data_IF_635785803921
#
_entry.id   IF_635785803921
#
_cell.length_a   1.000
_cell.length_b   1.000
_cell.length_c   1.000
_cell.angle_alpha   90.00
_cell.angle_beta   90.00
_cell.angle_gamma   90.00
#
_symmetry.space_group_name_H-M   'P 1'
#
loop_
_entity.id
_entity.type
_entity.pdbx_description
1 polymer ?
#
# COMPACT_ATOMS: atom_id res chain seq x y z
N UNK A 1 18.09 8.67 7.95
CA UNK A 1 17.12 9.38 7.23
C UNK A 1 16.02 8.39 6.39
N UNK A 2 16.47 7.55 5.93
CA UNK A 2 15.81 6.47 5.12
C UNK A 2 14.90 5.63 5.92
N UNK A 3 15.47 4.92 7.22
CA UNK A 3 14.62 4.45 7.98
C UNK A 3 13.68 5.10 8.38
N UNK A 4 13.85 6.52 8.83
CA UNK A 4 12.81 7.33 9.50
C UNK A 4 11.58 7.55 8.41
N UNK A 5 12.10 7.74 7.22
CA UNK A 5 10.88 8.06 6.09
C UNK A 5 10.05 6.51 6.11
N UNK A 6 11.00 5.47 5.79
CA UNK A 6 9.84 4.04 5.74
C UNK A 6 9.20 4.09 6.72
N UNK A 7 9.75 3.93 8.09
CA UNK A 7 8.89 4.15 9.19
C UNK A 7 7.82 4.95 9.52
N UNK A 8 7.78 5.77 9.24
CA UNK A 8 6.97 7.06 9.17
C UNK A 8 5.86 6.60 8.21
N UNK A 9 6.29 6.20 6.77
CA UNK A 9 5.29 5.99 6.00
C UNK A 9 4.37 4.80 6.35
N UNK A 10 4.87 3.58 7.03
CA UNK A 10 4.66 2.11 7.26
C UNK A 10 3.32 2.36 8.66
N UNK A 11 4.34 2.92 9.72
CA UNK A 11 3.73 3.17 10.94
C UNK A 11 2.68 4.06 10.59
N UNK A 12 2.88 5.33 9.81
CA UNK A 12 1.09 6.04 9.72
C UNK A 12 -0.05 5.18 9.12
N UNK A 13 0.32 4.11 8.12
CA UNK A 13 -0.64 3.16 7.68
C UNK A 13 -0.79 2.66 8.78
N UNK A 14 -0.52 2.15 10.02
CA UNK A 14 -0.92 0.92 10.86
C UNK A 14 -0.35 -0.13 10.55
N UNK A 15 1.12 -0.26 9.96
CA UNK A 15 1.90 -1.40 9.50
C UNK A 15 3.01 -1.33 9.82
N UNK A 16 3.33 -2.57 10.82
CA UNK A 16 4.67 -3.18 11.60
C UNK A 16 5.78 -3.47 10.28
N UNK A 17 6.45 -2.86 10.33
CA UNK A 17 7.51 -3.14 8.71
C UNK A 17 8.43 -4.35 9.15
N UNK A 18 8.64 -4.73 9.89
CA UNK A 18 9.45 -6.06 10.41
C UNK A 18 8.43 -7.88 9.93
N UNK A 19 7.19 -7.49 9.55
CA UNK A 19 6.72 -8.08 9.19
C UNK A 19 6.87 -8.37 7.62
N UNK A 20 7.52 -7.20 6.96
CA UNK A 20 7.57 -7.49 5.67
C UNK A 20 8.80 -7.85 5.16
N UNK A 21 8.93 -7.74 3.96
CA UNK A 21 10.15 -8.05 3.39
C UNK A 21 10.86 -6.94 2.92
N UNK A 22 11.48 -6.45 2.74
CA UNK A 22 12.36 -5.01 2.61
C UNK A 22 12.68 -5.30 0.90
N UNK A 23 11.99 -4.82 -0.10
CA UNK A 23 12.80 -4.92 -1.40
C UNK A 23 13.66 -3.80 -1.61
N UNK A 24 15.01 -3.56 -2.08
CA UNK A 24 15.68 -2.92 -2.35
C UNK A 24 16.45 -2.70 -3.78
N UNK A 25 16.08 -1.38 -4.46
CA UNK A 25 16.66 -1.42 -5.68
C UNK A 25 17.30 0.28 -5.81
N UNK A 26 18.07 0.60 -7.08
CA UNK A 26 18.54 1.60 -7.44
C UNK A 26 20.46 0.95 -6.85
N UNK A 27 21.29 2.24 -7.42
CA UNK A 27 22.77 1.44 -7.47
C UNK A 27 23.27 1.41 -6.07
N UNK A 28 22.68 2.09 -5.41
CA UNK A 28 22.82 2.34 -3.95
C UNK A 28 22.12 1.43 -3.07
N UNK A 29 21.08 1.21 -3.60
CA UNK A 29 20.22 -0.25 -2.35
C UNK A 29 20.48 -0.50 -1.74
N UNK A 30 21.58 -1.86 -2.47
CA UNK A 30 22.09 -2.85 -1.62
C UNK A 30 23.32 -2.53 -0.76
N UNK A 31 23.94 -1.28 -0.87
CA UNK A 31 24.72 -0.59 0.36
C UNK A 31 24.24 -0.73 1.38
N UNK A 32 23.44 0.07 1.89
CA UNK A 32 22.29 0.26 3.08
C UNK A 32 21.20 -0.75 3.40
N UNK A 33 21.06 -1.96 2.57
CA UNK A 33 19.95 -2.78 2.79
C UNK A 33 19.50 -3.54 4.06
N UNK A 34 21.37 -3.96 4.60
CA UNK A 34 20.99 -4.57 5.72
C UNK A 34 21.12 -3.75 7.24
N UNK A 35 21.66 -2.36 6.88
CA UNK A 35 21.57 -1.39 7.67
C UNK A 35 19.88 -0.92 8.02
N UNK A 36 19.70 -0.65 6.81
CA UNK A 36 17.92 -0.45 7.16
C UNK A 36 17.25 -1.08 7.69
N UNK A 37 17.59 -2.33 7.09
CA UNK A 37 17.09 -3.73 7.61
C UNK A 37 16.53 -4.22 9.04
N UNK A 38 18.17 -4.22 9.36
CA UNK A 38 18.55 -3.71 10.73
C UNK A 38 17.79 -3.00 12.05
N UNK A 39 17.90 -1.79 11.47
CA UNK A 39 16.80 -0.43 11.81
C UNK A 39 15.44 -0.47 12.19
N UNK A 40 14.88 -1.24 11.11
CA UNK A 40 13.25 -1.72 11.21
C UNK A 40 12.75 -2.86 12.16
N UNK A 41 13.85 -3.68 12.06
CA UNK A 41 14.28 -5.27 13.00
C UNK A 41 13.18 -5.95 11.10
N UNK A 42 13.50 -5.87 9.97
CA UNK A 42 13.29 -6.65 9.10
C UNK A 42 13.90 -8.01 8.76
N UNK A 43 13.20 -9.16 8.76
CA UNK A 43 14.08 -10.50 8.93
C UNK A 43 14.63 -10.86 7.39
N UNK A 44 14.19 -9.89 6.59
CA UNK A 44 14.80 -10.62 4.61
C UNK A 44 14.46 -9.05 3.69
N UNK A 45 15.56 -9.31 3.12
CA UNK A 45 15.89 -8.07 1.93
C UNK A 45 15.78 -9.07 0.56
N UNK A 46 15.06 -8.61 -0.19
CA UNK A 46 15.19 -8.94 -1.54
C UNK A 46 15.52 -7.71 -2.72
N UNK A 47 16.48 -8.69 -3.58
CA UNK A 47 17.30 -7.96 -3.91
C UNK A 47 17.14 -8.12 -5.56
N UNK A 48 16.58 -7.63 -6.84
CA UNK A 48 16.28 -8.11 -8.07
C UNK A 48 17.44 -7.76 -8.85
N UNK A 49 17.92 -8.82 -9.73
CA UNK A 49 19.21 -9.56 -10.55
C UNK A 49 19.17 -7.71 -11.12
N UNK A 50 18.52 -6.64 -12.09
CA UNK A 50 18.26 -5.58 -12.51
C UNK A 50 17.77 -4.04 -11.15
N UNK A 51 17.82 -4.70 -10.02
CA UNK A 51 17.86 -3.56 -9.07
C UNK A 51 18.51 -2.53 -9.35
N UNK A 52 19.78 -1.58 -9.75
CA UNK A 52 20.63 -1.14 -10.15
C UNK A 52 20.01 -0.31 -11.34
N UNK A 53 18.91 -1.29 -12.42
CA UNK A 53 17.90 -0.13 -13.40
C UNK A 53 17.01 -0.41 -13.58
N UNK A 54 16.12 -1.24 -11.90
CA UNK A 54 15.08 -1.46 -11.96
C UNK A 54 13.75 -0.46 -12.41
N UNK A 55 13.51 0.85 -12.41
CA UNK A 55 13.26 1.36 -12.91
C UNK A 55 12.96 1.33 -14.02
N UNK A 56 13.70 1.27 -15.16
CA UNK A 56 13.87 1.47 -16.44
C UNK A 56 13.84 -0.14 -16.89
N UNK A 57 13.81 -0.83 -16.32
CA UNK A 57 13.46 -2.37 -16.62
C UNK A 57 12.06 -2.36 -16.14
N UNK A 58 10.92 -1.92 -15.47
CA UNK A 58 9.55 -1.55 -14.96
C UNK A 58 9.17 -0.43 -16.06
N UNK A 59 9.90 -0.03 -16.60
CA UNK A 59 9.22 0.83 -17.92
C UNK A 59 8.92 -0.33 -19.03
N UNK A 60 10.28 -0.79 -19.45
CA UNK A 60 10.25 -1.74 -20.33
C UNK A 60 8.92 -2.88 -20.38
N UNK A 61 8.49 -3.33 -19.24
CA UNK A 61 7.30 -3.95 -19.24
C UNK A 61 6.26 -3.81 -18.92
N UNK A 62 6.06 -2.30 -18.62
CA UNK A 62 4.91 -1.81 -18.84
C UNK A 62 3.89 -2.03 -20.02
N UNK A 63 2.33 -2.49 -19.90
CA UNK A 63 1.73 -2.70 -20.82
C UNK A 63 1.64 -0.93 -21.53
N UNK A 64 0.80 -0.61 -22.78
CA UNK A 64 0.66 0.38 -23.55
C UNK A 64 -0.87 0.71 -22.89
N UNK A 65 -1.43 1.27 -22.27
CA UNK A 65 -2.47 1.40 -21.39
C UNK A 65 -2.99 3.18 -22.15
N UNK A 66 -4.04 3.74 -22.61
CA UNK A 66 -4.58 4.52 -23.11
C UNK A 66 -5.76 4.85 -22.54
N UNK A 67 -6.49 5.92 -22.00
CA UNK A 67 -7.17 6.22 -20.77
C UNK A 67 -8.00 7.38 -21.83
N UNK A 68 -9.24 7.11 -21.70
CA UNK A 68 -10.57 8.15 -22.29
C UNK A 68 -11.47 8.12 -21.29
N UNK A 69 -11.83 9.31 -20.62
CA UNK A 69 -13.03 9.95 -20.43
C UNK A 69 -14.29 11.20 -21.15
N UNK A 70 -15.17 10.99 -20.72
CA UNK A 70 -16.46 12.05 -20.91
C UNK A 70 -17.35 12.25 -20.00
N UNK A 71 -17.29 13.73 -19.59
CA UNK A 71 -18.45 13.84 -18.71
C UNK A 71 -19.52 13.42 -18.82
N UNK A 72 -20.35 13.24 -18.09
CA UNK A 72 -21.93 12.60 -18.20
C UNK A 72 -22.99 13.26 -17.69
N UNK A 73 -23.28 13.55 -16.46
CA UNK A 73 -23.10 14.09 -15.52
C UNK A 73 -24.97 14.07 -15.49
N UNK A 74 -25.72 12.61 -16.14
CA UNK A 74 -26.80 12.33 -15.76
C UNK A 74 -27.53 11.31 -14.62
N UNK A 75 -28.19 11.41 -14.07
CA UNK A 75 -29.27 9.89 -13.52
C UNK A 75 -28.71 8.63 -13.93
N UNK A 76 -28.69 7.67 -13.64
CA UNK A 76 -28.46 6.51 -14.07
C UNK A 76 -29.68 5.56 -14.28
N UNK A 77 -30.19 5.19 -15.35
CA UNK A 77 -31.20 5.02 -16.05
C UNK A 77 -31.09 3.86 -16.97
N UNK A 78 -31.78 2.92 -17.48
CA UNK A 78 -32.06 2.25 -18.52
C UNK A 78 -31.91 3.51 -20.07
N UNK A 79 -32.30 4.31 -20.04
CA UNK A 79 -32.81 4.95 -21.52
C UNK A 79 -30.99 5.84 -21.08
N UNK A 80 -30.56 6.32 -20.10
CA UNK A 80 -29.22 7.19 -20.16
C UNK A 80 -28.10 6.04 -20.56
N UNK A 81 -27.87 4.88 -20.24
CA UNK A 81 -27.36 3.58 -20.43
C UNK A 81 -27.22 3.29 -21.72
N UNK A 82 -28.13 3.19 -22.43
CA UNK A 82 -28.27 2.80 -23.72
C UNK A 82 -27.90 4.08 -24.50
N UNK A 83 -28.35 5.25 -24.21
CA UNK A 83 -27.44 6.39 -24.96
C UNK A 83 -25.78 6.71 -24.37
N UNK A 84 -24.88 5.67 -23.62
CA UNK A 84 -23.97 5.89 -23.63
C UNK A 84 -23.61 4.94 -24.70
N UNK A 85 -23.67 3.70 -25.50
CA UNK A 85 -22.92 2.85 -26.16
C UNK A 85 -22.38 3.70 -27.39
N UNK A 86 -23.24 4.52 -27.93
CA UNK A 86 -22.16 4.94 -28.94
C UNK A 86 -20.99 6.08 -28.34
N UNK A 87 -21.00 6.57 -27.26
CA UNK A 87 -19.96 7.43 -26.78
C UNK A 87 -19.27 6.55 -26.21
N UNK A 88 -19.05 5.06 -25.72
CA UNK A 88 -18.07 4.31 -25.63
C UNK A 88 -17.56 3.84 -26.69
N UNK A 89 -18.30 3.80 -27.98
CA UNK A 89 -17.70 3.33 -29.03
C UNK A 89 -17.02 4.49 -29.71
N UNK A 90 -17.31 5.70 -29.60
CA UNK A 90 -16.25 6.61 -30.10
C UNK A 90 -14.83 6.68 -28.88
N UNK A 91 -15.05 6.88 -27.63
CA UNK A 91 -13.80 6.62 -26.91
C UNK A 91 -12.96 5.62 -27.18
N UNK A 92 -13.84 4.25 -27.26
CA UNK A 92 -13.00 3.05 -27.56
C UNK A 92 -12.16 3.17 -28.42
N UNK A 93 -12.90 3.89 -29.90
CA UNK A 93 -12.07 4.04 -31.35
C UNK A 93 -10.98 4.98 -31.36
N UNK A 94 -10.99 6.11 -30.38
CA UNK A 94 -10.08 7.19 -30.07
C UNK A 94 -8.71 6.45 -29.05
N UNK A 95 -9.08 5.52 -28.26
CA UNK A 95 -8.12 5.23 -27.10
C UNK A 95 -7.41 3.69 -28.22
N UNK A 96 -7.93 3.08 -28.86
CA UNK A 96 -7.10 2.39 -29.59
C UNK A 96 -6.40 2.79 -31.14
N UNK A 97 -6.81 3.79 -31.64
CA UNK A 97 -5.82 4.17 -32.73
C UNK A 97 -4.80 4.95 -31.86
N UNK A 98 -4.68 5.13 -30.78
CA UNK A 98 -3.50 5.96 -29.91
C UNK A 98 -2.50 4.54 -29.31
N UNK A 99 -3.07 3.65 -28.94
CA UNK A 99 -2.29 2.42 -28.88
C UNK A 99 -2.04 1.88 -30.04
N UNK A 100 -2.33 1.74 -31.12
CA UNK A 100 -1.71 1.41 -32.46
C UNK A 100 -0.79 2.19 -33.06
N UNK A 101 -0.80 3.79 -32.82
CA UNK A 101 0.14 4.45 -32.64
C UNK A 101 1.50 4.55 -31.91
N UNK A 102 1.31 3.68 -30.89
CA UNK A 102 2.34 3.48 -30.14
C UNK A 102 3.10 1.66 -30.53
N UNK A 103 2.83 1.50 -32.16
CA UNK A 103 3.46 0.36 -32.62
C UNK A 103 3.08 -0.51 -32.05
N UNK A 104 2.25 -0.91 -30.77
CA UNK A 104 1.34 -2.02 -30.78
C UNK A 104 0.47 -2.71 -31.85
N UNK A 105 0.99 -4.06 -31.98
CA UNK A 105 -0.12 -4.65 -33.07
C UNK A 105 -1.77 -5.20 -32.29
N UNK A 106 -2.25 -5.14 -33.79
CA UNK A 106 -3.81 -5.01 -33.03
C UNK A 106 -4.00 -6.41 -32.43
N UNK A 107 -3.60 -7.28 -32.81
CA UNK A 107 -4.14 -8.46 -32.01
C UNK A 107 -3.60 -8.72 -30.56
N UNK A 108 -2.70 -7.86 -30.43
CA UNK A 108 -2.34 -7.83 -28.81
C UNK A 108 -2.91 -6.47 -28.53
N UNK A 109 -3.99 -5.95 -28.42
CA UNK A 109 -4.89 -5.28 -27.92
C UNK A 109 -5.83 -5.92 -27.57
N UNK A 110 -5.98 -5.92 -25.77
CA UNK A 110 -7.31 -6.31 -25.21
C UNK A 110 -8.48 -5.99 -25.20
N UNK A 111 -9.55 -6.71 -24.55
CA UNK A 111 -10.77 -6.20 -25.16
C UNK A 111 -10.90 -4.66 -24.04
N UNK A 112 -11.60 -3.57 -24.37
CA UNK A 112 -11.62 -2.56 -24.09
C UNK A 112 -12.27 -2.46 -22.68
N UNK A 113 -11.49 -2.01 -21.66
CA UNK A 113 -12.21 -2.00 -20.19
C UNK A 113 -13.12 -0.72 -20.24
N UNK A 114 -14.34 -0.78 -20.12
CA UNK A 114 -15.31 0.37 -20.01
C UNK A 114 -15.99 0.18 -18.78
N UNK A 115 -15.85 1.70 -17.99
CA UNK A 115 -16.68 1.72 -16.57
C UNK A 115 -17.12 3.08 -16.25
N UNK A 116 -18.04 3.63 -15.42
CA UNK A 116 -19.02 4.77 -14.96
C UNK A 116 -18.22 5.06 -14.09
N UNK A 117 -17.93 6.13 -13.20
CA UNK A 117 -17.72 7.22 -12.37
C UNK A 117 -19.52 7.10 -11.66
N UNK A 118 -19.58 6.40 -10.19
CA UNK A 118 -21.03 6.90 -10.33
C UNK A 118 -21.26 7.43 -8.69
N UNK A 119 -22.02 8.12 -8.38
CA UNK A 119 -22.19 8.65 -7.14
C UNK A 119 -23.71 8.30 -6.66
N UNK A 120 -24.31 9.04 -5.51
CA UNK A 120 -25.52 8.95 -5.07
C UNK A 120 -25.76 10.57 -5.30
N UNK A 121 -27.09 10.66 -6.09
CA UNK A 121 -26.95 12.65 -5.74
C UNK A 121 -27.46 13.21 -4.93
N UNK A 122 -26.71 14.07 -5.42
CA UNK A 122 -25.99 15.68 -4.14
C UNK A 122 -24.59 15.20 -3.92
N UNK A 123 -24.16 14.41 -3.54
CA UNK A 123 -22.79 13.99 -2.86
C UNK A 123 -21.47 14.38 -4.12
N UNK A 124 -20.03 14.60 -3.84
CA UNK A 124 -19.02 14.76 -4.65
C UNK A 124 -18.49 13.79 -4.96
N UNK A 125 -18.12 12.91 -3.91
CA UNK A 125 -17.14 11.68 -4.24
C UNK A 125 -18.11 10.76 -5.12
N UNK A 126 -17.37 10.47 -6.48
CA UNK A 126 -17.59 8.81 -7.36
C UNK A 126 -16.81 8.15 -7.19
N UNK A 127 -17.13 7.12 -6.57
CA UNK A 127 -16.55 5.60 -7.03
C UNK A 127 -16.87 5.21 -8.75
N UNK A 128 -15.65 4.54 -9.12
CA UNK A 128 -15.55 3.98 -10.33
C UNK A 128 -16.15 2.53 -10.48
N UNK A 129 -17.38 2.42 -11.26
CA UNK A 129 -18.43 0.93 -11.31
C UNK A 129 -17.30 0.06 -12.87
N UNK A 130 -16.28 -0.48 -12.58
CA UNK A 130 -16.15 -1.50 -13.81
C UNK A 130 -17.47 -1.99 -14.61
N UNK A 131 -17.65 -2.05 -15.71
CA UNK A 131 -18.90 -2.59 -16.66
C UNK A 131 -18.52 -4.24 -16.06
N UNK A 132 -19.99 -4.36 -15.04
CA UNK A 132 -20.85 -5.76 -14.56
C UNK A 132 -21.56 -6.40 -15.63
N UNK A 133 -20.94 -7.69 -15.21
CA UNK A 133 -21.18 -8.66 -16.54
C UNK A 133 -22.57 -9.04 -16.93
N UNK A 134 -24.09 -8.63 -15.96
CA UNK A 134 -25.28 -8.18 -15.73
C UNK A 134 -25.38 -7.39 -16.75
N UNK A 135 -24.68 -5.92 -16.77
CA UNK A 135 -25.22 -4.97 -16.79
C UNK A 135 -25.51 -3.98 -16.15
N UNK A 136 -25.99 -4.53 -14.48
CA UNK A 136 -26.17 -3.70 -13.52
C UNK A 136 -25.24 -2.83 -12.42
N UNK A 137 -24.99 -1.83 -13.05
CA UNK A 137 -24.08 -0.79 -12.37
C UNK A 137 -24.59 -0.30 -11.53
N UNK A 138 -26.00 -0.02 -11.05
CA UNK A 138 -26.49 0.33 -9.59
C UNK A 138 -26.48 -0.81 -8.37
N UNK A 139 -26.48 -2.26 -9.12
CA UNK A 139 -26.17 -3.07 -7.45
C UNK A 139 -24.81 -2.79 -7.54
N UNK A 140 -24.25 -2.62 -8.79
CA UNK A 140 -22.28 -2.87 -8.45
C UNK A 140 -22.04 -1.72 -7.26
N UNK A 141 -22.94 -0.36 -7.65
CA UNK A 141 -21.98 0.48 -6.86
C UNK A 141 -22.81 0.63 -5.82
N UNK A 142 -23.88 0.08 -5.26
CA UNK A 142 -24.24 -0.50 -3.90
C UNK A 142 -23.42 -1.26 -3.22
N UNK A 143 -22.77 -2.47 -3.45
CA UNK A 143 -21.85 -3.24 -2.83
C UNK A 143 -21.28 -2.88 -3.22
N UNK A 144 -19.73 -2.02 -3.80
CA UNK A 144 -18.72 -1.23 -3.45
C UNK A 144 -18.80 0.12 -2.74
N UNK A 145 -19.93 0.98 -2.53
CA UNK A 145 -20.24 1.74 -1.38
C UNK A 145 -20.59 1.36 -0.42
N UNK A 146 -21.11 0.44 0.07
CA UNK A 146 -21.30 -0.20 1.36
C UNK A 146 -20.25 -1.32 1.92
N UNK A 147 -19.00 -1.75 1.05
CA UNK A 147 -17.90 -2.00 1.75
C UNK A 147 -16.86 -1.19 1.96
N UNK A 148 -17.32 0.39 0.72
CA UNK A 148 -16.00 1.45 1.37
C UNK A 148 -16.98 2.49 2.18
N UNK A 149 -17.95 2.57 2.60
CA UNK A 149 -18.17 3.33 3.64
C UNK A 149 -19.06 2.43 4.64
N UNK A 150 -19.79 1.12 4.48
CA UNK A 150 -20.30 0.80 5.58
C UNK A 150 -21.86 1.14 5.45
N UNK A 151 -22.80 1.50 4.39
CA UNK A 151 -23.80 1.41 4.20
C UNK A 151 -24.41 1.81 2.57
N UNK A 152 -25.73 1.51 2.53
CA UNK A 152 -26.27 2.04 1.50
C UNK A 152 -26.86 2.98 1.84
N UNK A 153 -27.82 4.27 0.43
CA UNK A 153 -28.74 4.66 1.22
C UNK A 153 -29.77 4.66 -0.37
N UNK A 154 -31.19 3.65 0.12
CA UNK A 154 -32.09 3.36 -0.72
C UNK A 154 -32.85 4.23 -0.88
N UNK A 155 -33.31 4.13 -2.16
CA UNK A 155 -34.50 5.23 -2.77
C UNK A 155 -33.63 6.82 -3.16
N UNK A 156 -31.96 6.77 -2.50
CA UNK A 156 -31.40 7.65 -3.31
C UNK A 156 -30.85 7.67 -4.68
N UNK A 157 -31.65 8.02 -6.03
CA UNK A 157 -30.74 8.43 -7.13
C UNK A 157 -29.47 8.11 -7.18
N UNK A 158 -28.82 7.65 -7.74
CA UNK A 158 -27.38 7.35 -8.67
C UNK A 158 -26.96 8.41 -9.73
N UNK A 159 -26.10 8.93 -9.46
CA UNK A 159 -25.54 10.16 -10.91
C UNK A 159 -24.61 9.44 -11.87
N UNK A 160 -24.47 9.32 -13.04
CA UNK A 160 -23.34 8.82 -13.63
C UNK A 160 -22.36 10.34 -13.80
N UNK A 161 -21.35 10.51 -13.72
CA UNK A 161 -20.59 11.49 -13.19
C UNK A 161 -19.24 11.52 -14.84
N UNK A 162 -19.28 10.28 -14.97
CA UNK A 162 -18.16 10.00 -16.28
C UNK A 162 -18.18 8.92 -16.83
N UNK A 163 -18.13 8.52 -17.76
CA UNK A 163 -17.81 7.66 -18.99
C UNK A 163 -16.39 7.33 -19.14
N UNK A 164 -16.01 6.07 -18.90
CA UNK A 164 -14.19 6.20 -19.07
C UNK A 164 -14.07 4.44 -19.82
N UNK A 165 -13.26 4.87 -20.82
CA UNK A 165 -12.64 3.67 -20.97
C UNK A 165 -11.05 3.48 -20.99
N UNK A 166 -10.26 2.50 -20.73
CA UNK A 166 -9.25 1.85 -20.68
C UNK A 166 -8.85 0.80 -21.88
N UNK A 167 -7.93 1.03 -22.57
CA UNK A 167 -7.54 0.07 -23.33
C UNK A 167 -6.17 -0.21 -23.21
N UNK A 168 -5.67 -1.44 -23.43
CA UNK A 168 -4.22 -2.54 -22.78
C UNK A 168 -3.79 -3.01 -24.17
N UNK A 169 -2.96 -1.97 -24.31
CA UNK A 169 -1.74 -2.59 -25.77
C UNK A 169 -0.85 -3.58 -24.80
N UNK A 170 -1.10 -4.90 -25.15
CA UNK A 170 -0.05 -6.14 -24.48
C UNK A 170 1.39 -5.88 -24.97
N UNK A 171 2.38 -5.34 -24.27
CA UNK A 171 3.84 -5.66 -24.55
C UNK A 171 4.25 -6.91 -24.34
N UNK A 172 5.49 -7.68 -25.07
CA UNK A 172 5.69 -8.97 -25.16
C UNK A 172 6.03 -9.28 -23.64
N UNK A 173 5.48 -10.19 -22.91
CA UNK A 173 5.99 -10.78 -21.59
C UNK A 173 7.29 -11.55 -22.06
N UNK A 174 8.26 -11.05 -20.97
CA UNK A 174 9.45 -11.46 -20.42
C UNK A 174 9.15 -12.89 -19.92
N UNK A 175 9.15 -14.00 -20.50
CA UNK A 175 9.00 -15.47 -19.64
C UNK A 175 10.12 -15.34 -18.23
N UNK A 176 10.22 -14.85 -17.65
CA UNK A 176 11.46 -14.90 -16.55
C UNK A 176 11.57 -17.02 -16.04
N UNK A 177 12.55 -17.34 -16.53
CA UNK A 177 13.05 -18.93 -16.29
C UNK A 177 13.48 -19.31 -14.84
N UNK A 178 12.37 -20.07 -14.32
CA UNK A 178 13.01 -20.34 -12.78
C UNK A 178 14.52 -21.15 -13.43
N UNK A 179 15.60 -21.01 -12.90
CA UNK A 179 16.92 -22.17 -13.02
C UNK A 179 16.60 -23.28 -11.89
N UNK A 180 17.21 -24.23 -12.16
CA UNK A 180 16.80 -25.33 -11.10
C UNK A 180 18.25 -24.86 -9.88
N UNK A 181 18.04 -25.36 -8.89
CA UNK A 181 17.88 -24.71 -8.04
C UNK A 181 19.09 -25.55 -7.22
N UNK A 182 20.65 -25.50 -7.01
CA UNK A 182 21.40 -26.26 -7.07
C UNK A 182 22.44 -25.67 -5.71
N UNK A 183 22.11 -25.86 -3.95
CA UNK A 183 22.72 -25.02 -3.75
C UNK A 183 23.99 -25.25 -3.66
N UNK A 184 24.86 -24.41 -2.96
CA UNK A 184 26.36 -24.73 -2.87
C UNK A 184 26.59 -23.51 -2.67
N UNK A 185 27.85 -23.71 -1.12
CA UNK A 185 28.47 -22.91 -0.87
C UNK A 185 29.38 -22.81 -1.44
N UNK A 186 29.98 -20.58 -2.02
CA UNK A 186 30.71 -20.62 -3.12
C UNK A 186 31.73 -20.04 -2.00
N UNK A 187 32.87 -20.47 -2.39
CA UNK A 187 34.35 -19.46 -1.85
C UNK A 187 34.53 -18.32 -3.04
N UNK A 188 34.75 -17.47 -2.20
CA UNK A 188 34.81 -15.82 -2.54
C UNK A 188 36.05 -15.87 -3.72
N UNK A 189 35.61 -15.05 -5.27
CA UNK A 189 36.83 -14.50 -6.18
C UNK A 189 37.47 -13.97 -5.39
N UNK A 190 37.79 -12.87 -4.78
CA UNK A 190 38.59 -12.26 -4.00
C UNK A 190 38.57 -12.14 -2.87
N UNK A 191 39.66 -11.25 -1.94
CA UNK A 191 39.07 -10.23 -0.76
C UNK A 191 39.18 -8.80 -1.00
N UNK A 192 39.12 -8.26 0.02
CA UNK A 192 38.96 -6.67 0.06
C UNK A 192 38.79 -6.21 1.55
N UNK A 193 39.27 -4.97 1.84
CA UNK A 193 39.06 -4.65 3.15
C UNK A 193 37.78 -3.91 3.48
N UNK A 194 36.73 -4.09 4.31
CA UNK A 194 35.39 -3.43 4.48
C UNK A 194 35.56 -2.90 5.88
N UNK A 195 35.05 -1.81 6.23
CA UNK A 195 34.81 -1.51 7.92
C UNK A 195 33.38 -1.95 8.00
N UNK A 196 33.40 -3.44 8.86
CA UNK A 196 31.93 -3.48 9.54
C UNK A 196 31.92 -3.17 11.07
N UNK A 197 31.01 -2.67 11.35
CA UNK A 197 30.32 -2.39 13.24
C UNK A 197 31.90 -1.60 13.96
N UNK A 198 32.60 -0.95 12.59
CA UNK A 198 33.89 -0.10 13.40
C UNK A 198 35.11 -0.68 13.61
N UNK A 199 35.32 -1.86 13.06
CA UNK A 199 36.44 -2.71 12.47
C UNK A 199 36.89 -3.02 11.17
N UNK A 200 37.93 -2.73 10.68
CA UNK A 200 38.38 -3.25 9.66
C UNK A 200 38.81 -4.25 9.33
N UNK A 201 38.19 -5.41 8.54
CA UNK A 201 38.45 -6.75 8.42
C UNK A 201 38.45 -6.76 6.84
N UNK A 202 39.81 -8.01 6.62
CA UNK A 202 39.58 -8.85 5.30
C UNK A 202 37.66 -9.60 5.19
N UNK A 203 37.34 -8.80 3.92
CA UNK A 203 36.26 -9.73 3.54
C UNK A 203 35.90 -10.65 2.30
N UNK A 204 34.90 -11.36 2.07
CA UNK A 204 35.16 -12.13 0.54
C UNK A 204 34.21 -11.18 -0.24
N UNK A 205 35.26 -11.13 -1.60
CA UNK A 205 34.34 -10.44 -2.89
C UNK A 205 33.84 -11.65 -3.78
N UNK A 206 32.18 -11.30 -3.92
CA UNK A 206 31.74 -11.93 -4.88
C UNK A 206 31.63 -11.33 -6.52
N UNK A 207 30.84 -11.86 -7.39
CA UNK A 207 31.06 -11.10 -8.82
C UNK A 207 29.76 -12.03 -9.30
N UNK A 208 28.44 -11.17 -9.87
CA UNK A 208 27.41 -11.24 -9.75
C UNK A 208 27.38 -12.59 -11.19
N UNK A 209 28.25 -12.60 -12.06
CA UNK A 209 28.69 -13.47 -13.12
C UNK A 209 28.87 -14.82 -12.75
N UNK A 210 29.61 -15.05 -11.63
CA UNK A 210 30.17 -16.39 -11.18
C UNK A 210 28.98 -17.07 -10.27
N UNK A 211 27.91 -16.23 -10.12
CA UNK A 211 26.68 -16.95 -9.36
C UNK A 211 25.65 -17.59 -9.67
N UNK A 212 25.14 -18.43 -9.49
CA UNK A 212 23.93 -19.01 -10.21
C UNK A 212 22.79 -19.66 -9.18
N UNK A 213 21.47 -20.13 -9.49
CA UNK A 213 20.56 -20.42 -8.70
C UNK A 213 20.93 -21.48 -7.48
N UNK A 214 20.59 -21.11 -6.63
CA UNK A 214 20.97 -22.03 -4.95
C UNK A 214 21.98 -21.57 -4.62
N UNK A 215 23.11 -20.94 -4.93
CA UNK A 215 24.42 -20.04 -4.51
C UNK A 215 24.19 -19.33 -3.27
N UNK A 216 25.13 -19.66 -2.08
CA UNK A 216 24.85 -19.22 -0.60
C UNK A 216 25.90 -18.75 -0.59
N UNK A 217 25.83 -17.39 0.21
CA UNK A 217 26.78 -16.75 0.96
C UNK A 217 26.91 -16.41 2.31
N UNK A 218 27.63 -16.03 2.92
CA UNK A 218 27.65 -15.93 4.27
C UNK A 218 28.31 -14.29 4.73
N UNK A 219 27.40 -13.60 5.34
CA UNK A 219 28.10 -11.93 5.42
C UNK A 219 29.25 -12.13 6.98
N UNK A 220 30.43 -11.53 6.91
CA UNK A 220 30.70 -10.00 5.93
C UNK A 220 31.42 -10.45 4.57
N UNK A 221 30.45 -9.97 3.91
CA UNK A 221 31.34 -10.37 2.29
C UNK A 221 30.36 -8.83 1.61
N UNK A 222 31.01 -8.89 0.28
CA UNK A 222 31.08 -7.35 -1.06
C UNK A 222 29.87 -8.47 -2.05
N UNK A 223 29.03 -8.49 -3.10
CA UNK A 223 28.51 -9.03 -4.05
C UNK A 223 28.80 -7.33 -4.97
N UNK A 224 29.66 -7.59 -5.94
CA UNK A 224 29.56 -6.63 -7.23
C UNK A 224 28.73 -7.19 -8.39
N UNK A 225 27.78 -6.31 -8.65
CA UNK A 225 27.05 -6.42 -10.04
C UNK A 225 27.68 -5.48 -11.11
N UNK A 226 26.96 -5.06 -11.88
CA UNK A 226 27.03 -4.54 -13.13
C UNK A 226 26.86 -3.15 -13.11
N UNK A 227 25.60 -3.12 -12.48
CA UNK A 227 24.91 -1.69 -11.99
C UNK A 227 24.30 -1.77 -10.45
N UNK A 228 25.19 -1.87 -9.77
CA UNK A 228 25.07 -2.11 -7.96
C UNK A 228 26.24 -2.85 -7.53
N UNK A 229 25.98 -2.54 -6.14
CA UNK A 229 26.82 -3.33 -5.21
C UNK A 229 26.02 -3.72 -3.68
N UNK A 230 26.06 -5.10 -3.42
CA UNK A 230 25.52 -5.41 -2.65
C UNK A 230 26.42 -5.61 -1.04
N UNK A 231 26.00 -5.38 0.14
CA UNK A 231 26.92 -5.28 0.86
C UNK A 231 25.91 -6.08 2.05
N UNK A 232 26.56 -7.33 2.26
CA UNK A 232 26.11 -8.19 3.25
C UNK A 232 26.56 -8.26 4.79
N UNK A 233 25.77 -7.91 5.49
CA UNK A 233 26.39 -7.53 6.79
C UNK A 233 26.47 -9.01 7.75
N UNK A 234 27.58 -9.05 8.77
CA UNK A 234 28.01 -9.98 9.51
C UNK A 234 26.73 -10.93 10.28
N UNK A 235 25.84 -10.26 9.95
CA UNK A 235 24.34 -11.08 10.72
C UNK A 235 23.31 -11.50 9.31
N UNK A 236 23.70 -11.13 8.74
CA UNK A 236 22.91 -11.85 7.04
C UNK A 236 23.81 -12.97 6.22
N UNK A 237 22.97 -13.85 5.99
CA UNK A 237 23.32 -14.17 4.87
C UNK A 237 22.54 -14.02 3.42
N UNK A 238 23.57 -14.41 2.45
CA UNK A 238 22.58 -14.11 0.91
C UNK A 238 22.27 -15.81 -0.11
N UNK A 239 21.04 -15.83 -0.70
CA UNK A 239 20.76 -16.78 -1.31
C UNK A 239 20.43 -16.31 -2.76
N UNK A 240 21.03 -16.67 -3.88
CA UNK A 240 20.30 -16.53 -5.22
C UNK A 240 19.00 -17.61 -5.54
N UNK A 241 18.07 -17.18 -5.99
CA UNK A 241 16.93 -17.61 -5.88
C UNK A 241 16.91 -18.03 -7.31
N UNK A 242 15.69 -19.00 -7.59
CA UNK A 242 15.39 -19.54 -8.96
C UNK A 242 15.17 -18.39 -10.24
N UNK A 243 15.00 -17.29 -10.16
CA UNK A 243 14.46 -16.32 -10.64
C UNK A 243 16.16 -15.17 -10.75
N UNK A 244 16.81 -15.67 -10.21
CA UNK A 244 18.28 -14.56 -9.94
C UNK A 244 18.26 -13.47 -8.83
N UNK A 245 17.00 -13.39 -8.31
CA UNK A 245 17.19 -12.36 -7.45
C UNK A 245 18.06 -12.99 -6.24
N UNK A 246 18.49 -11.47 -5.25
CA UNK A 246 19.26 -12.22 -4.13
C UNK A 246 18.26 -11.98 -2.77
N UNK A 247 18.38 -12.69 -1.92
CA UNK A 247 17.46 -12.77 -0.99
C UNK A 247 18.49 -12.89 0.31
N UNK A 248 18.76 -11.57 0.88
CA UNK A 248 19.34 -11.11 2.34
C UNK A 248 18.52 -12.20 3.59
N UNK A 249 19.10 -12.87 4.00
CA UNK A 249 18.29 -13.63 5.54
C UNK A 249 18.87 -12.99 6.66
N UNK A 250 18.75 -12.24 7.60
CA UNK A 250 19.09 -12.26 9.19
C UNK A 250 19.30 -13.65 9.86
N UNK A 251 20.59 -13.97 10.17
CA UNK A 251 21.28 -15.45 10.76
C UNK A 251 20.79 -15.59 11.69
N UNK A 252 20.01 -16.34 12.08
CA UNK A 252 19.48 -16.77 13.57
C UNK A 252 20.22 -16.88 15.12
N UNK A 253 21.52 -17.58 14.03
CA UNK A 253 22.90 -18.37 15.11
C UNK A 253 23.14 -16.56 15.94
N UNK A 254 22.77 -15.61 15.74
CA UNK A 254 23.02 -14.15 16.46
C UNK A 254 21.85 -13.98 16.86
N UNK A 255 20.33 -14.42 16.35
CA UNK A 255 18.98 -13.96 17.75
C UNK A 255 19.06 -14.00 19.10
N UNK A 256 20.14 -15.25 19.08
CA UNK A 256 20.29 -15.87 20.96
C UNK A 256 21.33 -14.74 21.87
N UNK A 257 22.13 -13.49 20.81
CA UNK A 257 22.81 -12.64 21.62
C UNK A 257 21.99 -11.57 22.29
N UNK A 258 20.91 -11.21 21.55
CA UNK A 258 19.82 -10.32 21.53
C UNK A 258 18.21 -11.01 22.19
N UNK A 259 18.39 -12.11 22.14
CA UNK A 259 17.01 -12.81 22.79
C UNK A 259 17.13 -12.73 24.19
N UNK A 260 18.10 -12.60 25.09
CA UNK A 260 18.19 -11.95 26.63
C UNK A 260 17.72 -11.17 26.85
N UNK A 261 16.48 -10.48 25.95
CA UNK A 261 15.70 -9.36 26.45
C UNK A 261 13.95 -9.54 25.23
N UNK A 262 13.70 -10.81 25.03
CA UNK A 262 12.91 -11.18 24.34
C UNK A 262 12.08 -12.15 25.53
N UNK A 263 12.14 -12.40 26.97
CA UNK A 263 11.03 -13.11 27.85
C UNK A 263 9.81 -12.31 27.43
N UNK A 264 8.45 -12.79 27.19
CA UNK A 264 6.90 -12.14 27.23
C UNK A 264 6.98 -11.72 28.52
N UNK A 265 6.99 -10.56 28.09
CA UNK A 265 6.90 -9.82 29.49
C UNK A 265 5.50 -9.54 30.54
N UNK A 266 5.48 -10.33 31.24
CA UNK A 266 5.10 -9.85 32.26
C UNK A 266 4.29 -8.59 32.36
N UNK A 267 2.75 -8.24 32.07
CA UNK A 267 2.49 -6.68 31.98
C UNK A 267 2.77 -6.26 33.16
N UNK A 268 3.85 -6.16 33.56
CA UNK A 268 4.16 -5.03 34.54
C UNK A 268 5.53 -4.76 34.29
N UNK A 269 5.74 -3.05 33.46
CA UNK A 269 6.68 -2.68 32.96
C UNK A 269 6.79 -1.52 31.57
N UNK A 270 7.31 -0.38 31.85
CA UNK A 270 7.15 0.71 30.96
C UNK A 270 6.34 0.40 29.35
N UNK A 271 5.72 0.95 28.79
CA UNK A 271 5.19 0.82 27.41
C UNK A 271 6.09 0.65 26.59
N UNK A 272 5.86 -0.12 25.52
CA UNK A 272 7.30 -0.22 24.36
C UNK A 272 6.96 1.04 23.41
N UNK A 273 7.62 1.83 23.25
CA UNK A 273 7.19 2.80 22.50
C UNK A 273 7.40 2.68 20.86
N UNK A 274 7.79 1.54 20.27
CA UNK A 274 7.19 0.86 18.70
C UNK A 274 5.99 0.83 18.94
N UNK A 275 5.22 -0.04 20.02
CA UNK A 275 4.04 -0.34 20.67
C UNK A 275 3.03 0.49 20.17
N UNK A 276 3.45 1.57 21.64
CA UNK A 276 3.09 2.73 21.53
C UNK A 276 2.65 3.94 20.14
N UNK A 277 3.45 3.70 19.28
CA UNK A 277 3.63 4.30 18.07
C UNK A 277 2.81 3.94 17.39
N UNK A 278 2.81 2.57 16.83
CA UNK A 278 2.11 1.98 15.84
C UNK A 278 1.01 2.12 16.30
N UNK A 279 0.01 1.84 17.90
CA UNK A 279 -1.56 1.93 18.15
C UNK A 279 -1.93 3.51 18.23
N UNK A 280 -1.00 4.59 18.65
CA UNK A 280 -1.28 5.78 18.39
C UNK A 280 -1.66 5.97 16.74
N UNK A 281 -0.98 5.74 15.82
CA UNK A 281 -0.94 5.54 14.74
C UNK A 281 -2.28 4.85 14.15
N UNK A 282 -2.44 3.86 14.56
CA UNK A 282 -3.51 3.10 14.18
C UNK A 282 -5.17 3.80 14.75
N UNK A 283 -5.26 4.24 15.99
CA UNK A 283 -6.33 5.25 16.02
C UNK A 283 -6.58 6.61 15.38
N UNK A 284 -5.21 7.06 15.49
CA UNK A 284 -5.10 7.97 14.63
C UNK A 284 -5.73 8.19 12.98
N UNK A 285 -5.13 7.28 12.69
CA UNK A 285 -6.28 6.45 11.47
C UNK A 285 -7.51 6.34 11.19
N UNK A 286 -7.56 5.57 12.40
CA UNK A 286 -9.36 5.30 12.41
C UNK A 286 -10.44 6.88 12.64
N UNK A 287 -9.65 7.57 13.31
CA UNK A 287 -10.41 9.13 13.10
C UNK A 287 -9.68 9.95 11.90
N UNK A 288 -8.79 9.60 11.26
CA UNK A 288 -8.63 10.55 10.33
C UNK A 288 -9.16 9.86 9.11
N UNK A 289 -9.67 8.28 8.77
CA UNK A 289 -10.48 7.52 8.02
C UNK A 289 -11.82 8.13 8.14
N UNK A 290 -12.67 7.57 9.60
CA UNK A 290 -14.10 8.66 9.94
C UNK A 290 -13.95 10.11 9.46
N UNK A 291 -13.54 11.33 9.62
CA UNK A 291 -13.19 12.22 8.68
C UNK A 291 -13.46 12.13 7.16
N UNK A 292 -12.60 11.54 6.47
CA UNK A 292 -12.74 11.75 5.11
C UNK A 292 -13.79 11.05 4.35
N UNK A 293 -14.51 10.07 5.28
CA UNK A 293 -15.48 8.78 5.22
C UNK A 293 -17.01 9.88 4.86
N UNK A 294 -17.00 10.86 6.23
CA UNK A 294 -17.58 11.93 6.69
C UNK A 294 -17.91 13.01 5.06
N UNK A 295 -16.83 13.39 5.45
CA UNK A 295 -16.50 14.39 4.02
C UNK A 295 -16.80 13.98 2.69
N UNK A 296 -16.42 12.57 1.99
CA UNK A 296 -16.76 12.15 0.82
C UNK A 296 -18.24 11.55 0.61
N UNK A 297 -19.16 11.56 1.51
CA UNK A 297 -20.45 10.77 1.71
C UNK A 297 -21.34 11.87 2.00
N UNK A 298 -21.15 13.28 2.38
CA UNK A 298 -21.88 14.26 2.72
C UNK A 298 -22.24 15.35 1.63
N UNK A 299 -23.54 15.64 1.69
CA UNK A 299 -24.37 16.41 1.23
C UNK A 299 -23.98 17.96 1.37
N UNK A 300 -23.79 18.11 2.68
CA UNK A 300 -23.61 19.25 3.18
C UNK A 300 -22.69 19.93 3.17
N UNK A 301 -22.27 21.24 2.41
CA UNK A 301 -21.06 22.44 2.00
C UNK A 301 -20.30 22.65 3.12
N UNK A 302 -21.14 22.67 4.12
CA UNK A 302 -20.49 22.96 6.08
C UNK A 302 -19.04 21.56 6.12
N UNK A 303 -19.75 20.61 5.85
CA UNK A 303 -18.89 19.12 6.09
C UNK A 303 -18.54 19.04 4.95
N UNK A 304 -18.53 19.30 3.87
CA UNK A 304 -17.69 18.71 2.81
C UNK A 304 -16.37 19.49 2.38
N UNK A 305 -16.65 20.36 2.02
CA UNK A 305 -16.03 21.93 2.19
C UNK A 305 -15.14 22.67 3.18
N UNK A 306 -16.15 22.82 4.39
CA UNK A 306 -16.04 23.82 5.14
C UNK A 306 -15.06 22.90 6.26
N UNK A 307 -15.04 21.68 6.26
CA UNK A 307 -14.63 20.39 7.61
C UNK A 307 -15.16 20.99 8.85
N UNK A 308 -16.30 21.29 8.92
CA UNK A 308 -17.32 21.62 9.75
C UNK A 308 -17.85 20.49 10.65
N UNK A 309 -16.93 19.41 11.30
CA UNK A 309 -17.05 18.22 12.00
C UNK A 309 -16.37 17.71 12.81
N UNK A 310 -16.31 16.67 13.34
CA UNK A 310 -15.11 16.37 14.33
C UNK A 310 -15.05 14.83 14.45
N UNK A 311 -14.75 14.13 14.51
CA UNK A 311 -14.35 12.52 14.45
C UNK A 311 -12.95 12.31 15.81
N UNK A 312 -13.74 11.52 16.43
CA UNK A 312 -13.19 11.25 17.78
C UNK A 312 -13.00 9.77 18.15
N UNK A 313 -12.26 9.02 18.59
CA UNK A 313 -12.02 7.64 19.69
C UNK A 313 -12.45 7.52 20.93
N UNK A 314 -13.07 7.21 21.92
CA UNK A 314 -13.08 7.50 23.00
C UNK A 314 -12.37 6.04 23.70
N UNK A 315 -11.85 5.99 25.05
CA UNK A 315 -12.04 5.17 25.47
C UNK A 315 -13.37 4.60 26.61
N UNK A 316 -13.41 3.55 27.40
CA UNK A 316 -14.74 3.22 28.18
C UNK A 316 -15.36 4.28 29.30
N UNK A 317 -14.46 4.53 29.31
CA UNK A 317 -14.75 5.78 29.90
C UNK A 317 -15.29 7.13 29.72
N UNK A 318 -15.22 7.34 28.61
CA UNK A 318 -15.77 8.60 27.80
C UNK A 318 -13.97 9.53 27.94
N UNK A 319 -12.52 9.15 28.07
CA UNK A 319 -11.65 9.34 27.73
C UNK A 319 -11.09 10.29 26.51
N UNK A 320 -11.31 10.95 25.99
CA UNK A 320 -10.28 11.10 24.56
C UNK A 320 -9.15 10.53 24.28
N UNK A 321 -8.94 9.70 23.19
CA UNK A 321 -7.79 8.72 22.90
C UNK A 321 -7.12 9.66 21.65
N UNK A 322 -7.92 9.86 20.64
CA UNK A 322 -7.51 10.18 19.09
C UNK A 322 -8.70 11.47 18.96
N UNK A 323 -8.35 12.37 18.16
CA UNK A 323 -9.44 12.96 17.45
C UNK A 323 -8.82 13.24 15.59
N UNK A 324 -9.47 13.71 14.97
CA UNK A 324 -9.17 13.96 13.50
C UNK A 324 -8.82 15.47 13.72
N UNK A 325 -8.07 15.89 12.74
CA UNK A 325 -7.87 17.55 12.50
C UNK A 325 -8.28 18.12 11.52
N UNK A 326 -9.54 18.08 12.29
CA UNK A 326 -10.71 19.22 12.19
C UNK A 326 -11.22 20.52 12.84
N UNK A 327 -12.40 20.77 12.71
CA UNK A 327 -12.29 22.51 13.65
C UNK A 327 -12.51 22.47 15.18
N UNK A 328 -11.09 22.86 15.84
CA UNK A 328 -11.24 22.76 17.23
C UNK A 328 -11.82 22.79 18.19
N UNK A 329 -13.20 23.36 17.33
CA UNK A 329 -14.25 23.88 18.92
C UNK A 329 -15.20 22.88 19.07
N UNK A 330 -15.02 21.48 18.86
CA UNK A 330 -16.02 20.25 19.48
C UNK A 330 -15.06 19.89 20.81
N UNK A 331 -14.27 19.76 20.54
CA UNK A 331 -12.89 18.95 21.02
C UNK A 331 -12.87 19.22 22.75
N UNK A 332 -13.41 20.25 23.34
CA UNK A 332 -14.11 20.38 24.72
C UNK A 332 -15.09 19.72 24.91
N UNK A 333 -16.58 20.07 24.32
CA UNK A 333 -17.47 19.09 24.22
C UNK A 333 -17.96 17.76 24.27
N UNK A 334 -17.23 16.87 23.25
CA UNK A 334 -17.27 15.83 23.14
C UNK A 334 -17.25 14.84 23.90
N UNK A 335 -16.10 14.84 24.42
CA UNK A 335 -16.06 13.74 25.97
C UNK A 335 -16.69 14.25 27.16
N UNK A 336 -17.63 15.37 26.95
CA UNK A 336 -18.27 15.53 28.66
C UNK A 336 -19.90 14.52 27.93
N UNK A 337 -19.88 14.74 26.62
CA UNK A 337 -20.93 14.19 25.66
C UNK A 337 -21.30 13.01 25.89
N UNK A 338 -19.70 12.08 25.32
CA UNK A 338 -20.02 10.46 25.32
C UNK A 338 -19.67 10.08 26.95
N UNK A 339 -18.91 10.80 28.15
CA UNK A 339 -19.87 10.38 29.23
C UNK A 339 -21.30 10.55 30.01
N UNK A 340 -21.45 11.88 29.53
CA UNK A 340 -23.49 11.52 29.74
C UNK A 340 -24.05 10.25 29.24
N UNK A 341 -23.58 9.84 27.77
CA UNK A 341 -24.01 9.46 27.08
C UNK A 341 -23.81 7.64 28.12
N UNK A 342 -23.05 7.59 28.59
CA UNK A 342 -22.16 6.47 29.28
C UNK A 342 -22.86 6.00 30.11
N UNK A 343 -23.48 7.17 30.84
CA UNK A 343 -23.74 7.35 32.48
C UNK A 343 -25.54 7.16 32.56
N UNK A 344 -26.58 7.97 31.12
CA UNK A 344 -27.76 7.48 30.81
C UNK A 344 -27.93 6.20 30.61
N UNK A 345 -26.73 5.72 29.88
CA UNK A 345 -27.68 4.22 29.24
C UNK A 345 -26.08 3.00 29.80
N UNK A 346 -26.34 2.63 30.54
CA UNK A 346 -25.99 1.73 31.94
C UNK A 346 -25.87 0.01 30.71
N UNK A 347 -26.67 0.08 30.05
CA UNK A 347 -26.68 -1.72 29.33
C UNK A 347 -26.35 -1.31 27.55
N UNK A 348 -25.89 -0.59 27.01
CA UNK A 348 -24.82 0.15 26.10
C UNK A 348 -24.25 -1.66 25.51
N UNK A 349 -25.25 -2.12 24.30
CA UNK A 349 -24.56 -3.27 23.14
C UNK A 349 -24.18 -2.90 22.48
N UNK A 350 -23.32 -3.99 21.54
CA UNK A 350 -22.74 -3.39 20.27
C UNK A 350 -23.37 -3.65 19.34
N UNK A 351 -23.61 -2.38 18.72
CA UNK A 351 -24.25 -2.16 17.35
C UNK A 351 -25.34 -1.25 17.92
N UNK A 352 -25.84 -0.77 18.84
CA UNK A 352 -26.05 0.38 19.78
C UNK A 352 -25.78 1.60 18.96
N UNK A 353 -26.53 3.05 18.66
CA UNK A 353 -26.41 4.52 18.12
C UNK A 353 -26.78 5.41 18.86
N UNK A 354 -26.66 6.48 19.38
CA UNK A 354 -26.70 7.35 20.05
C UNK A 354 -26.87 8.40 19.52
N UNK A 355 -27.85 9.27 19.20
CA UNK A 355 -27.59 10.92 19.05
C UNK A 355 -28.73 11.86 19.67
N UNK A 356 -27.54 12.95 20.00
CA UNK A 356 -28.09 13.94 21.05
C UNK A 356 -27.26 15.05 20.14
N UNK A 357 -28.21 16.29 20.75
CA UNK A 357 -27.92 17.98 20.45
C UNK A 357 -27.78 18.46 21.30
N UNK A 358 -28.10 18.13 23.24
CA UNK A 358 -28.33 18.63 24.03
C UNK A 358 -27.16 19.95 24.42
N UNK A 359 -27.69 21.53 24.47
CA UNK A 359 -26.70 21.64 24.16
C UNK A 359 -25.62 22.50 25.18
#
# INVERSE_FOLDING_TARGET
NMVRAIRRISIAKGYDPAEYVLVTFGGAGGQHACAIARALDMRQILIHPYAGVLSAYGIGLADVRRHREVSVLKRLTPETLQGLEEVFDDLVTSAIEDVIREEVPSDRIGEPLRSLDLRYEGIESSINIPQPDNGDYASAYEVLHEQMFGYRRPGRPIEIVAARVEVIGLTPSFNETEEVIHRRLLNPTGTTNMVCEGREQAVGLYHRRDLRAGDEMEGPAILCELTSTVVIDPSFSARITGRGDILLTKSQSKMNESADALSVPEIHGEPDPVLLEIFNNLFASIAEQMGVTLQKTSVSTNVKERLDFSCAVFDAAGGLVVNAPHIPVHLGAMGATVRHIIADNPDISPGDVFVTNDP
#
